data_IF_008789941425
#
_entry.id   IF_008789941425
#
_cell.length_a   1.000
_cell.length_b   1.000
_cell.length_c   1.000
_cell.angle_alpha   90.00
_cell.angle_beta   90.00
_cell.angle_gamma   90.00
#
_symmetry.space_group_name_H-M   'P 1'
#
loop_
_entity.id
_entity.type
_entity.pdbx_description
1 polymer ?
#
# COMPACT_ATOMS: atom_id res chain seq x y z
N UNK A 1 -16.07 4.91 -15.64
CA UNK A 1 -15.57 5.06 -14.94
C UNK A 1 -16.69 4.53 -13.90
N UNK A 2 -16.84 3.37 -13.43
CA UNK A 2 -18.23 2.97 -12.66
C UNK A 2 -17.63 3.81 -11.54
N UNK A 3 -18.84 4.15 -10.83
CA UNK A 3 -19.00 4.56 -9.32
C UNK A 3 -18.71 3.94 -8.38
N UNK A 4 -18.75 2.59 -8.36
CA UNK A 4 -17.90 1.29 -7.74
C UNK A 4 -16.84 1.61 -7.18
N UNK A 5 -16.12 1.95 -8.03
CA UNK A 5 -14.64 1.82 -8.28
C UNK A 5 -13.76 3.51 -7.51
N UNK A 6 -14.90 4.33 -7.58
CA UNK A 6 -14.69 5.70 -6.76
C UNK A 6 -14.86 5.49 -5.06
N UNK A 7 -16.00 4.67 -5.00
CA UNK A 7 -16.39 4.27 -3.80
C UNK A 7 -15.70 3.28 -3.20
N UNK A 8 -14.93 2.13 -3.90
CA UNK A 8 -13.85 1.32 -3.23
C UNK A 8 -12.90 2.34 -2.99
N UNK A 9 -12.38 3.16 -3.16
CA UNK A 9 -10.98 3.84 -3.09
C UNK A 9 -11.53 4.48 -1.85
N UNK A 10 -12.54 5.54 -1.54
CA UNK A 10 -12.77 6.28 -0.88
C UNK A 10 -12.97 5.46 0.53
N UNK A 11 -13.80 3.88 0.56
CA UNK A 11 -13.91 3.18 1.67
C UNK A 11 -12.53 3.18 2.02
N UNK A 12 -11.57 2.60 1.36
CA UNK A 12 -10.39 2.17 1.36
C UNK A 12 -9.61 3.35 2.18
N UNK A 13 -9.63 4.41 1.55
CA UNK A 13 -9.11 5.98 2.58
C UNK A 13 -9.66 6.19 3.72
N UNK A 14 -10.52 6.09 4.08
CA UNK A 14 -11.64 6.13 5.21
C UNK A 14 -11.44 5.15 6.03
N UNK A 15 -11.60 3.91 5.96
CA UNK A 15 -10.51 3.20 6.38
C UNK A 15 -9.37 2.94 6.70
N UNK A 16 -8.37 3.32 6.36
CA UNK A 16 -7.26 3.94 6.51
C UNK A 16 -7.04 4.83 7.05
N UNK A 17 -7.76 6.31 6.92
CA UNK A 17 -7.26 7.29 8.14
C UNK A 17 -7.95 6.51 9.10
N UNK A 18 -9.09 5.97 9.86
CA UNK A 18 -9.29 5.17 10.61
C UNK A 18 -8.43 4.72 11.34
N UNK A 19 -7.78 3.91 11.05
CA UNK A 19 -6.37 3.02 11.49
C UNK A 19 -5.06 3.84 11.63
N UNK A 20 -4.89 5.46 10.60
CA UNK A 20 -3.48 6.05 11.09
C UNK A 20 -3.44 6.92 12.24
N UNK A 21 -4.73 6.72 12.86
CA UNK A 21 -5.21 7.77 13.92
C UNK A 21 -4.35 6.67 15.37
N UNK A 22 -3.79 5.39 15.13
CA UNK A 22 -3.26 4.88 15.99
C UNK A 22 -1.85 4.57 15.84
N UNK A 23 -1.46 4.32 14.84
CA UNK A 23 0.20 4.00 14.81
C UNK A 23 0.75 5.04 14.95
N UNK A 24 0.85 5.26 16.13
CA UNK A 24 1.68 6.07 16.82
C UNK A 24 3.09 7.11 16.09
N UNK A 25 3.64 8.08 16.49
CA UNK A 25 4.77 8.48 16.08
C UNK A 25 5.25 8.81 17.19
N UNK A 26 5.95 7.78 18.38
CA UNK A 26 5.95 7.66 19.56
C UNK A 26 7.64 8.64 19.71
N UNK A 27 7.79 9.77 19.37
CA UNK A 27 9.09 10.18 19.44
C UNK A 27 9.08 11.59 20.79
N UNK A 28 8.86 10.10 21.70
CA UNK A 28 8.83 11.55 23.18
C UNK A 28 10.02 12.54 23.12
N UNK A 29 10.41 13.61 22.41
CA UNK A 29 10.39 15.02 22.63
C UNK A 29 12.34 14.62 22.63
N UNK A 30 12.80 13.80 21.85
CA UNK A 30 14.03 13.74 22.08
C UNK A 30 14.77 12.83 20.42
N UNK A 31 15.62 13.39 19.66
CA UNK A 31 16.20 12.79 18.74
C UNK A 31 17.25 11.94 19.23
N UNK A 32 18.04 11.09 18.67
CA UNK A 32 19.38 10.50 18.89
C UNK A 32 20.03 9.96 17.79
N UNK A 33 21.30 9.39 17.76
CA UNK A 33 21.73 9.06 16.76
C UNK A 33 20.97 7.48 15.65
N UNK A 34 21.00 7.37 14.88
CA UNK A 34 20.32 6.22 13.88
C UNK A 34 20.39 4.65 14.85
N UNK A 35 19.38 3.56 15.07
CA UNK A 35 19.46 2.63 15.76
C UNK A 35 18.48 1.86 15.61
N UNK A 36 19.07 0.86 15.17
CA UNK A 36 18.11 -0.78 14.67
C UNK A 36 17.32 -1.42 15.75
N UNK A 37 15.87 -1.52 15.62
CA UNK A 37 15.41 -2.64 17.17
C UNK A 37 15.54 -3.57 16.14
N UNK A 38 15.59 -4.44 17.08
CA UNK A 38 15.93 -5.97 16.57
C UNK A 38 15.09 -7.24 18.11
N UNK A 39 14.30 -6.06 18.78
CA UNK A 39 14.16 -6.99 19.93
C UNK A 39 12.25 -6.96 19.80
N UNK A 40 11.52 -6.71 19.09
CA UNK A 40 10.39 -6.59 18.74
C UNK A 40 9.95 -8.42 18.24
N UNK A 41 8.58 -8.36 18.06
CA UNK A 41 8.28 -9.76 18.13
C UNK A 41 7.43 -9.80 16.41
N UNK A 42 7.54 -10.80 15.66
CA UNK A 42 7.01 -10.96 14.66
C UNK A 42 5.42 -10.83 14.48
N UNK A 43 4.96 -11.27 15.55
CA UNK A 43 3.36 -11.73 15.75
C UNK A 43 2.68 -10.56 16.42
N UNK A 44 3.26 -9.37 16.98
CA UNK A 44 2.91 -8.34 17.79
C UNK A 44 1.72 -7.77 17.20
N UNK A 45 0.56 -6.84 17.57
CA UNK A 45 -0.23 -6.19 17.43
C UNK A 45 0.02 -5.20 16.51
N UNK A 46 1.21 -4.41 16.90
CA UNK A 46 1.79 -3.18 15.86
C UNK A 46 2.28 -4.03 14.53
N UNK A 47 2.33 -4.91 14.21
CA UNK A 47 2.32 -5.54 12.95
C UNK A 47 1.58 -5.81 12.10
N UNK A 48 0.18 -6.14 12.78
CA UNK A 48 -0.93 -6.14 12.22
C UNK A 48 -1.37 -4.90 11.92
N UNK A 49 -1.12 -3.48 12.34
CA UNK A 49 -1.26 -2.00 12.09
C UNK A 49 -0.03 -1.95 10.87
N UNK A 50 1.02 -2.12 11.32
CA UNK A 50 1.84 -1.36 9.72
C UNK A 50 1.01 -2.22 8.52
N UNK A 51 0.81 -3.76 8.64
CA UNK A 51 0.13 -4.28 7.76
C UNK A 51 -1.27 -3.60 7.33
N UNK A 52 -2.01 -3.48 8.37
CA UNK A 52 -3.23 -3.26 7.58
C UNK A 52 -3.39 -1.35 7.56
N UNK A 53 -2.64 -0.81 7.80
CA UNK A 53 -2.46 0.89 7.49
C UNK A 53 -1.97 0.73 5.93
N UNK A 54 -0.77 -0.12 5.75
CA UNK A 54 -0.01 -0.19 4.46
C UNK A 54 -0.70 -0.19 3.20
N UNK A 55 -1.77 -1.83 3.38
CA UNK A 55 -2.39 -1.84 2.52
C UNK A 55 -3.23 -0.81 1.18
N UNK A 56 -3.55 -0.01 2.42
CA UNK A 56 -4.58 1.10 1.01
C UNK A 56 -3.46 2.15 0.51
N UNK A 57 -2.13 1.92 1.15
CA UNK A 57 -1.00 2.81 -0.04
C UNK A 57 -0.90 1.85 -0.93
N UNK A 58 -0.45 -0.17 -1.04
CA UNK A 58 -0.89 -0.04 -1.91
C UNK A 58 -1.32 -0.35 -2.81
N UNK A 59 -2.44 0.03 -2.13
CA UNK A 59 -3.99 -0.14 -3.21
C UNK A 59 -4.42 1.49 -4.52
N UNK A 60 -3.74 2.36 -3.63
CA UNK A 60 -3.29 3.34 -4.20
C UNK A 60 -2.48 3.30 -5.56
N UNK A 61 -1.06 2.93 -4.85
CA UNK A 61 0.64 2.44 -5.52
C UNK A 61 0.21 1.62 -7.47
N UNK A 62 -1.01 0.50 -6.50
CA UNK A 62 -1.28 -0.29 -7.93
C UNK A 62 -2.37 0.52 -8.86
N UNK A 63 -3.13 1.45 -8.48
CA UNK A 63 -3.87 2.27 -9.30
C UNK A 63 -3.02 3.09 -10.16
N UNK A 64 -2.11 3.76 -9.38
CA UNK A 64 -1.09 4.66 -10.29
C UNK A 64 -0.44 3.67 -11.53
N UNK A 65 0.01 2.64 -11.15
CA UNK A 65 1.13 1.76 -11.59
C UNK A 65 -0.06 0.95 -12.47
N UNK A 66 -1.10 0.85 -12.80
CA UNK A 66 -1.76 0.13 -13.45
C UNK A 66 -1.87 -0.26 -15.24
N UNK A 67 -1.04 0.58 -15.53
CA UNK A 67 -0.45 0.91 -17.14
C UNK A 67 0.88 0.21 -17.41
N UNK A 68 1.34 -0.23 -16.18
CA UNK A 68 2.81 -0.23 -16.56
C UNK A 68 2.82 -1.75 -16.32
N UNK A 69 3.79 -2.49 -17.36
CA UNK A 69 4.07 -4.45 -17.32
C UNK A 69 3.92 -4.78 -16.07
N UNK A 70 4.25 -4.26 -15.05
CA UNK A 70 5.01 -4.67 -13.56
C UNK A 70 3.79 -4.15 -12.81
N UNK A 71 2.35 -3.75 -12.46
CA UNK A 71 1.39 -2.84 -12.09
C UNK A 71 1.80 -2.97 -10.27
N UNK A 72 1.69 -4.75 -9.76
CA UNK A 72 1.65 -5.32 -8.24
C UNK A 72 2.81 -4.74 -8.11
N UNK A 73 4.12 -4.86 -9.04
CA UNK A 73 5.39 -5.03 -8.52
C UNK A 73 5.53 -3.27 -8.03
N UNK A 74 5.10 -2.41 -8.80
CA UNK A 74 5.64 -0.66 -8.69
C UNK A 74 4.58 -0.69 -7.66
N UNK A 75 3.18 -0.68 -7.74
CA UNK A 75 2.51 -0.53 -6.87
C UNK A 75 2.87 -1.00 -5.23
N UNK A 76 3.38 -2.19 -5.37
CA UNK A 76 4.16 -2.34 -3.63
C UNK A 76 4.99 -1.03 -3.40
N UNK A 77 6.27 -0.98 -4.08
CA UNK A 77 7.17 -0.44 -4.38
C UNK A 77 6.61 1.24 -3.64
N UNK A 78 6.01 1.90 -4.40
CA UNK A 78 5.12 2.98 -4.16
C UNK A 78 4.76 2.95 -2.49
N UNK A 79 3.48 1.76 -2.65
CA UNK A 79 3.12 2.09 -1.43
C UNK A 79 3.67 1.58 0.06
N UNK A 80 4.63 1.09 -0.37
CA UNK A 80 6.23 0.76 1.24
C UNK A 80 6.45 1.98 1.40
N UNK A 81 6.57 3.13 0.77
CA UNK A 81 6.99 4.84 0.47
C UNK A 81 6.88 5.04 2.29
N UNK A 82 5.30 5.18 2.45
CA UNK A 82 5.17 5.54 3.95
C UNK A 82 5.71 4.80 4.77
N UNK A 83 5.27 3.44 5.05
CA UNK A 83 5.94 2.72 5.97
C UNK A 83 7.53 2.69 6.00
N UNK A 84 8.03 2.70 5.16
CA UNK A 84 9.73 3.15 4.93
C UNK A 84 10.11 4.62 5.93
N UNK A 85 9.61 5.07 5.31
CA UNK A 85 9.63 6.81 6.40
C UNK A 85 9.62 7.02 7.16
N UNK A 86 8.25 6.11 7.72
CA UNK A 86 7.77 5.82 9.50
C UNK A 86 9.30 5.09 10.15
N UNK A 87 9.68 3.93 9.72
CA UNK A 87 10.52 3.52 9.94
C UNK A 87 11.77 4.45 9.96
N UNK A 88 12.21 4.96 9.36
CA UNK A 88 13.32 5.84 9.26
C UNK A 88 13.18 6.70 10.64
N UNK A 89 12.03 7.52 9.96
CA UNK A 89 12.01 8.57 11.34
C UNK A 89 12.03 7.56 12.85
N UNK A 90 11.57 6.71 13.50
CA UNK A 90 11.86 6.05 14.36
C UNK A 90 13.03 5.35 14.73
N UNK A 91 13.83 5.09 13.36
CA UNK A 91 15.36 4.98 13.97
C UNK A 91 16.12 6.14 14.11
N UNK A 92 15.78 7.44 14.22
CA UNK A 92 16.44 8.90 14.64
C UNK A 92 15.64 8.82 16.46
N UNK A 93 14.76 8.44 16.76
CA UNK A 93 14.00 8.57 17.91
C UNK A 93 14.67 7.25 19.50
N UNK A 94 15.13 8.49 20.14
CA UNK A 94 15.50 7.76 21.33
C UNK A 94 15.03 6.68 22.21
N UNK A 95 13.67 6.84 22.36
CA UNK A 95 12.59 5.87 22.77
C UNK A 95 12.66 4.61 21.89
N UNK A 96 12.94 4.80 20.52
CA UNK A 96 12.24 3.55 19.71
C UNK A 96 13.38 3.20 18.67
N UNK A 97 13.18 2.44 17.60
CA UNK A 97 14.52 2.32 16.51
C UNK A 97 13.69 1.86 15.02
N UNK A 98 14.66 2.06 14.24
CA UNK A 98 13.93 1.30 12.94
C UNK A 98 13.80 0.03 12.99
N UNK A 99 12.50 -0.47 12.44
CA UNK A 99 12.45 -1.85 12.85
C UNK A 99 12.04 -2.65 10.99
N UNK A 100 12.83 -3.52 10.65
CA UNK A 100 12.47 -4.07 9.86
C UNK A 100 11.34 -5.42 9.52
N UNK A 101 11.31 -5.52 10.88
CA UNK A 101 9.60 -6.44 11.31
C UNK A 101 8.38 -5.63 10.72
N UNK A 102 8.48 -4.43 11.39
CA UNK A 102 7.60 -3.22 10.55
C UNK A 102 7.63 -3.04 9.47
N UNK A 103 8.47 -2.63 8.72
CA UNK A 103 8.78 -2.42 6.90
C UNK A 103 8.40 -3.69 6.42
N UNK A 104 8.71 -4.86 6.89
CA UNK A 104 8.20 -6.07 6.16
C UNK A 104 6.50 -6.11 6.19
N UNK A 105 6.01 -6.06 7.63
CA UNK A 105 4.60 -5.71 7.42
C UNK A 105 3.99 -4.86 6.50
N UNK A 106 4.60 -3.50 6.65
CA UNK A 106 4.31 -3.15 5.58
C UNK A 106 4.36 -3.15 4.34
N UNK A 107 5.51 -3.77 3.97
CA UNK A 107 5.95 -4.37 2.60
C UNK A 107 4.73 -5.39 2.00
N UNK A 108 4.53 -6.35 2.73
CA UNK A 108 3.32 -7.38 2.97
C UNK A 108 1.72 -6.46 2.94
N UNK A 109 2.10 -5.78 3.48
CA UNK A 109 0.25 -4.45 3.30
C UNK A 109 0.33 -4.33 2.07
N UNK A 110 1.06 -3.18 1.52
CA UNK A 110 1.51 -2.65 0.50
C UNK A 110 1.04 -3.66 -1.00
N UNK A 111 1.89 -4.97 -0.55
CA UNK A 111 1.90 -6.00 -1.52
C UNK A 111 0.34 -6.07 -2.07
N UNK A 112 -0.40 -7.10 -0.79
CA UNK A 112 -1.96 -7.00 -0.62
C UNK A 112 -2.39 -5.86 -1.64
N UNK A 113 -2.60 -4.92 -0.93
CA UNK A 113 -3.14 -3.59 -1.50
C UNK A 113 -2.88 -3.26 -3.08
N UNK A 114 -2.25 -3.76 -3.46
CA UNK A 114 -1.07 -3.42 -4.93
C UNK A 114 -1.70 -4.88 -5.72
N UNK A 115 -1.99 -5.51 -5.15
CA UNK A 115 -2.29 -7.21 -5.81
C UNK A 115 -3.84 -7.14 -5.36
N UNK A 116 -4.61 -6.66 -4.91
CA UNK A 116 -6.33 -6.68 -4.99
C UNK A 116 -6.68 -5.42 -5.87
N UNK A 117 -6.03 -4.48 -6.26
CA UNK A 117 -6.66 -3.56 -6.79
C UNK A 117 -6.12 -3.63 -8.49
N UNK A 118 -5.32 -4.19 -8.69
CA UNK A 118 -4.72 -5.04 -9.59
C UNK A 118 -5.73 -6.28 -10.54
N UNK A 119 -6.25 -6.94 -9.16
CA UNK A 119 -7.57 -8.25 -9.95
C UNK A 119 -8.85 -7.45 -9.80
N UNK A 120 -9.23 -6.11 -8.88
CA UNK A 120 -9.67 -5.47 -9.22
C UNK A 120 -10.16 -4.88 -10.59
N UNK A 121 -9.06 -4.31 -10.82
CA UNK A 121 -8.92 -3.37 -12.10
C UNK A 121 -8.94 -4.63 -13.14
N UNK A 122 -8.60 -5.72 -13.57
CA UNK A 122 -8.60 -6.96 -14.08
C UNK A 122 -9.92 -7.39 -14.60
N UNK A 123 -10.71 -7.94 -13.52
CA UNK A 123 -12.00 -8.14 -13.39
C UNK A 123 -13.40 -7.45 -13.80
N UNK A 124 -12.87 -6.13 -13.81
CA UNK A 124 -13.41 -4.79 -14.39
C UNK A 124 -13.24 -4.31 -15.92
N UNK A 125 -11.85 -5.24 -16.17
CA UNK A 125 -12.01 -4.70 -17.84
C UNK A 125 -12.13 -5.88 -18.45
N UNK A 126 -12.19 -7.32 -18.04
CA UNK A 126 -12.94 -8.77 -18.50
C UNK A 126 -14.20 -8.47 -18.72
N UNK A 127 -15.18 -7.63 -17.79
CA UNK A 127 -16.57 -7.48 -17.76
C UNK A 127 -16.54 -6.79 -18.78
N UNK A 128 -16.51 -5.71 -18.99
CA UNK A 128 -16.43 -4.90 -20.46
C UNK A 128 -15.66 -4.80 -21.53
N UNK A 129 -14.74 -5.53 -22.06
CA UNK A 129 -14.10 -5.98 -22.49
C UNK A 129 -14.60 -7.08 -23.83
N UNK A 130 -15.85 -7.68 -23.94
CA UNK A 130 -16.48 -8.49 -24.69
C UNK A 130 -16.59 -7.19 -25.74
N UNK A 131 -16.12 -6.71 -26.61
CA UNK A 131 -16.26 -5.68 -27.03
C UNK A 131 -15.88 -6.28 -28.75
N UNK A 132 -16.42 -7.18 -29.52
CA UNK A 132 -16.05 -7.92 -30.58
C UNK A 132 -15.87 -6.42 -31.68
N UNK A 133 -15.29 -5.83 -31.84
CA UNK A 133 -14.92 -4.79 -33.36
C UNK A 133 -14.68 -5.50 -34.21
N UNK A 134 -15.66 -5.67 -35.47
CA UNK A 134 -15.65 -5.94 -36.29
C UNK A 134 -14.43 -4.80 -36.85
N UNK A 135 -13.86 -5.40 -37.90
CA UNK A 135 -12.69 -3.54 -38.36
C UNK A 135 -13.30 -4.16 -39.70
N UNK A 136 -14.36 -3.02 -40.91
CA UNK A 136 -14.55 -3.43 -41.97
C UNK A 136 -13.52 -2.62 -42.58
N UNK A 137 -12.26 -2.83 -43.26
CA UNK A 137 -11.47 -1.99 -44.05
C UNK A 137 -12.06 -2.33 -45.29
N UNK A 138 -12.51 -0.78 -45.99
CA UNK A 138 -13.17 -1.24 -47.51
C UNK A 138 -11.68 -0.73 -48.42
N UNK A 139 -11.21 -1.19 -48.45
CA UNK A 139 -9.90 -1.76 -49.40
C UNK A 139 -10.60 -1.78 -50.96
N UNK A 140 -11.36 -1.09 -51.56
CA UNK A 140 -11.23 -0.84 -53.18
C UNK A 140 -10.31 -0.70 -53.97
#
# INVERSE_FOLDING_TARGET
>A
MTAFFRYTISLALLIAVSHAAYAGIDCAGSRGGFRFQNHDSWTGTDKLEHFGLSAPFGAIGGWLARDTGHPVIYGTLIGTVPGLLKEAFDGTCRSDGFSYKDLFADALGALTGAWLTHWGLMFSRTTHSQTFGLRYDSVF
#
